data_IF_963914591446
#
_entry.id   IF_963914591446
#
_cell.length_a   1.000
_cell.length_b   1.000
_cell.length_c   1.000
_cell.angle_alpha   90.00
_cell.angle_beta   90.00
_cell.angle_gamma   90.00
#
_symmetry.space_group_name_H-M   'P 1'
#
loop_
_entity.id
_entity.type
_entity.pdbx_description
1 polymer ?
#
# COMPACT_ATOMS: atom_id res chain seq x y z
N UNK A 1 3.96 26.78 -11.29
CA UNK A 1 2.43 26.92 -10.60
C UNK A 1 2.73 27.82 -9.71
N UNK A 2 1.33 27.81 -9.01
CA UNK A 2 1.27 28.91 -7.84
C UNK A 2 1.20 28.52 -6.82
N UNK A 3 2.35 29.05 -5.87
CA UNK A 3 2.75 28.47 -4.08
C UNK A 3 1.16 28.03 -3.41
N UNK A 4 0.34 28.86 -3.71
CA UNK A 4 -0.80 29.15 -2.77
C UNK A 4 -1.66 27.75 -3.01
N UNK A 5 -2.17 27.56 -4.48
CA UNK A 5 -2.69 26.47 -4.84
C UNK A 5 -1.81 25.12 -4.49
N UNK A 6 -0.44 25.40 -4.64
CA UNK A 6 0.18 24.30 -3.92
C UNK A 6 0.20 23.69 -2.16
N UNK A 7 0.05 24.72 -1.47
CA UNK A 7 -0.71 24.82 -0.20
C UNK A 7 -2.01 24.28 -0.32
N UNK A 8 -2.79 24.74 -0.99
CA UNK A 8 -4.26 24.25 -0.83
C UNK A 8 -5.15 22.92 -1.07
N UNK A 9 -4.03 22.20 -2.13
CA UNK A 9 -3.69 21.47 -3.04
C UNK A 9 -3.35 19.99 -1.47
N UNK A 10 -2.26 20.29 -0.82
CA UNK A 10 -2.06 19.65 0.27
C UNK A 10 -2.42 19.70 1.36
N UNK A 11 -3.49 20.62 1.70
CA UNK A 11 -4.22 20.80 2.90
C UNK A 11 -5.28 20.17 2.99
N UNK A 12 -5.95 20.26 1.66
CA UNK A 12 -7.15 19.36 1.39
C UNK A 12 -6.68 18.22 1.35
N UNK A 13 -5.67 17.39 0.49
CA UNK A 13 -5.36 16.27 0.60
C UNK A 13 -4.92 15.24 2.10
N UNK A 14 -4.27 16.41 3.11
CA UNK A 14 -4.16 16.19 4.24
C UNK A 14 -5.11 15.93 4.87
N UNK A 15 -5.80 16.49 5.38
CA UNK A 15 -7.79 16.35 5.54
C UNK A 15 -8.13 15.43 5.55
N UNK A 16 -8.77 15.34 4.01
CA UNK A 16 -8.82 14.12 3.60
C UNK A 16 -8.58 12.65 3.84
N UNK A 17 -7.33 12.76 3.49
CA UNK A 17 -6.40 11.48 4.05
C UNK A 17 -6.45 10.83 5.39
N UNK A 18 -6.49 11.98 6.29
CA UNK A 18 -6.75 12.08 7.39
C UNK A 18 -8.15 11.29 8.24
N UNK A 19 -8.96 11.41 7.58
CA UNK A 19 -10.44 10.40 7.75
C UNK A 19 -9.69 8.90 7.80
N UNK A 20 -9.87 8.21 9.21
CA UNK A 20 -9.69 6.66 8.82
C UNK A 20 -11.10 5.71 8.91
N UNK A 21 -11.35 5.47 7.93
CA UNK A 21 -13.12 4.60 7.68
C UNK A 21 -12.61 3.16 8.47
N UNK A 22 -11.38 2.54 8.80
CA UNK A 22 -10.99 1.52 9.66
C UNK A 22 -11.66 1.56 11.22
N UNK A 23 -11.54 2.98 11.66
CA UNK A 23 -11.84 3.12 12.80
C UNK A 23 -12.95 3.77 12.83
N UNK A 24 -13.64 4.77 12.07
CA UNK A 24 -15.40 4.52 11.82
C UNK A 24 -16.22 3.49 11.32
N UNK A 25 -15.83 2.61 10.53
CA UNK A 25 -16.73 1.09 10.06
C UNK A 25 -16.50 0.08 11.86
N UNK A 26 -15.00 0.22 12.33
CA UNK A 26 -15.47 -0.67 13.67
C UNK A 26 -16.05 -0.11 14.79
N UNK A 27 -15.95 1.38 14.49
CA UNK A 27 -16.94 2.01 15.93
C UNK A 27 -18.61 1.36 15.43
N UNK A 28 -19.07 2.11 14.42
CA UNK A 28 -20.51 1.68 13.89
C UNK A 28 -20.98 -0.03 14.25
N UNK A 29 -19.92 -1.02 13.60
CA UNK A 29 -20.08 -2.46 13.54
C UNK A 29 -19.95 -3.03 14.92
N UNK A 30 -18.80 -3.07 15.23
CA UNK A 30 -18.18 -3.46 16.92
C UNK A 30 -17.83 -2.35 17.84
N UNK A 31 -18.71 -1.43 18.49
CA UNK A 31 -18.33 -0.60 19.54
C UNK A 31 -17.44 -0.56 20.46
N UNK A 32 -17.56 -1.96 21.37
CA UNK A 32 -17.35 -2.41 22.04
C UNK A 32 -15.67 -2.86 21.72
N UNK A 33 -15.21 -2.82 20.49
CA UNK A 33 -13.50 -3.15 19.81
C UNK A 33 -12.82 -1.96 19.62
N UNK A 34 -11.72 -2.02 20.28
CA UNK A 34 -10.65 -0.94 19.40
C UNK A 34 -9.64 -1.53 18.78
N UNK A 35 -9.38 -1.02 17.46
CA UNK A 35 -8.10 -1.41 16.58
C UNK A 35 -6.81 -1.20 17.39
N UNK A 36 -6.89 -0.06 18.48
CA UNK A 36 -5.37 0.05 18.87
C UNK A 36 -4.79 -1.12 20.29
N UNK A 37 -5.78 -1.86 20.62
CA UNK A 37 -5.84 -2.98 20.95
C UNK A 37 -6.14 -3.98 21.25
N UNK A 38 -5.67 -4.46 19.53
CA UNK A 38 -6.32 -5.60 18.60
C UNK A 38 -4.86 -6.89 19.02
N UNK A 39 -5.12 -7.68 20.04
CA UNK A 39 -3.89 -8.95 20.52
C UNK A 39 -4.39 -9.81 20.14
N UNK A 40 -3.47 -10.93 19.68
CA UNK A 40 -3.82 -12.15 19.18
C UNK A 40 -3.04 -13.19 20.01
N UNK A 41 -3.73 -14.46 20.46
CA UNK A 41 -2.91 -15.76 20.98
C UNK A 41 -2.39 -16.32 20.48
N UNK A 42 -1.03 -16.38 20.68
CA UNK A 42 -0.12 -17.51 19.46
C UNK A 42 -0.01 -18.86 20.31
N UNK A 43 -0.78 -19.63 19.27
CA UNK A 43 -0.70 -21.08 20.01
C UNK A 43 -0.13 -22.03 20.75
N UNK A 44 1.40 -21.36 20.46
CA UNK A 44 2.52 -22.31 21.78
C UNK A 44 2.78 -21.32 22.28
N UNK A 45 2.34 -20.33 23.00
CA UNK A 45 2.66 -19.06 23.75
C UNK A 45 1.46 -18.35 24.58
N UNK A 46 1.21 -18.22 26.17
CA UNK A 46 0.49 -18.36 26.55
C UNK A 46 0.21 -16.63 27.05
N UNK A 47 1.18 -15.59 26.07
CA UNK A 47 1.30 -14.36 26.16
C UNK A 47 0.12 -14.01 24.75
N UNK A 48 -0.61 -13.34 24.53
CA UNK A 48 -0.80 -12.49 23.82
C UNK A 48 -0.22 -11.30 23.28
N UNK A 49 -0.20 -11.06 21.90
CA UNK A 49 0.72 -10.44 21.01
C UNK A 49 0.08 -9.38 20.29
N UNK A 50 0.53 -8.09 20.62
CA UNK A 50 -0.46 -6.93 19.86
C UNK A 50 -0.13 -7.37 18.40
N UNK A 51 -1.21 -6.74 17.59
CA UNK A 51 -1.11 -6.68 16.38
C UNK A 51 -0.76 -5.24 15.81
N UNK A 52 0.26 -5.18 15.55
CA UNK A 52 1.19 -3.65 15.22
C UNK A 52 0.80 -3.24 13.17
N UNK A 53 -0.20 -3.19 12.71
CA UNK A 53 -0.24 -3.10 11.64
C UNK A 53 -0.95 -1.75 11.15
N UNK A 54 -1.03 -1.06 12.17
CA UNK A 54 -1.91 0.37 11.91
C UNK A 54 -3.33 0.27 11.45
N UNK A 55 -3.60 1.40 11.71
CA UNK A 55 -5.52 1.30 11.64
C UNK A 55 -6.24 0.78 10.06
N UNK A 56 -5.14 -0.05 9.38
CA UNK A 56 -5.46 -0.79 8.21
C UNK A 56 -6.90 -1.44 8.14
N UNK A 57 -6.84 -1.39 7.10
CA UNK A 57 -8.58 -2.85 6.47
C UNK A 57 -8.07 -3.77 6.59
N UNK A 58 -6.89 -4.34 6.69
CA UNK A 58 -6.63 -5.76 6.83
C UNK A 58 -6.50 -6.01 8.43
N UNK A 59 -6.19 -5.14 9.43
CA UNK A 59 -6.72 -5.06 10.62
C UNK A 59 -7.68 -4.92 11.08
N UNK A 60 -8.50 -4.19 10.84
CA UNK A 60 -9.94 -4.01 10.66
C UNK A 60 -10.55 -5.69 10.29
N UNK A 61 -10.64 -6.35 9.36
CA UNK A 61 -10.55 -7.55 8.47
C UNK A 61 -10.67 -8.36 9.37
N UNK A 62 -9.52 -8.74 10.34
CA UNK A 62 -9.44 -9.59 11.23
C UNK A 62 -10.04 -9.30 12.62
N UNK A 63 -11.20 -8.30 12.91
CA UNK A 63 -11.81 -8.35 13.62
C UNK A 63 -13.82 -8.46 13.03
N UNK A 64 -13.75 -7.80 12.16
CA UNK A 64 -15.19 -7.87 11.60
C UNK A 64 -15.19 -8.94 10.48
N UNK A 65 -14.34 -9.30 9.84
CA UNK A 65 -14.03 -10.08 8.45
C UNK A 65 -13.67 -9.40 7.28
N UNK A 66 -13.38 -10.26 6.44
CA UNK A 66 -12.97 -9.58 4.76
C UNK A 66 -13.72 -8.94 4.06
N UNK A 67 -14.77 -9.32 4.68
CA UNK A 67 -15.77 -8.66 3.41
C UNK A 67 -16.23 -7.39 4.34
N UNK A 68 -15.99 -6.37 5.40
CA UNK A 68 -15.76 -5.04 6.17
C UNK A 68 -13.99 -4.66 5.43
N UNK A 69 -13.19 -5.75 5.53
CA UNK A 69 -11.97 -5.17 5.59
C UNK A 69 -11.90 -4.64 3.66
N UNK A 70 -12.64 -5.08 2.81
CA UNK A 70 -12.88 -4.88 1.53
C UNK A 70 -13.60 -3.13 1.60
N UNK A 71 -14.56 -3.15 2.05
CA UNK A 71 -15.06 -2.39 2.12
C UNK A 71 -14.46 -1.05 2.34
N UNK A 72 -13.77 -0.96 3.48
CA UNK A 72 -13.14 -0.41 4.52
C UNK A 72 -11.54 -0.16 3.08
N UNK A 73 -11.17 -0.64 2.55
CA UNK A 73 -9.48 -0.94 1.96
C UNK A 73 -10.87 0.71 0.37
N UNK A 74 -11.98 0.25 -0.16
CA UNK A 74 -12.43 1.09 -1.08
C UNK A 74 -13.09 2.60 -0.55
N UNK A 75 -13.44 2.88 1.10
CA UNK A 75 -13.33 3.85 1.36
C UNK A 75 -12.32 4.59 1.38
N UNK A 76 -11.28 4.03 1.90
CA UNK A 76 -9.95 4.76 2.29
C UNK A 76 -9.37 4.72 0.58
N UNK A 77 -9.69 4.32 -0.37
CA UNK A 77 -9.49 4.47 -2.01
C UNK A 77 -10.15 5.99 -2.42
N UNK A 78 -11.41 6.05 -1.97
CA UNK A 78 -11.95 7.02 -2.14
C UNK A 78 -12.35 8.23 -1.75
N UNK A 79 -11.54 8.54 -0.36
CA UNK A 79 -11.18 9.89 0.15
C UNK A 79 -10.01 10.60 -0.77
N UNK A 80 -9.40 10.00 -1.24
CA UNK A 80 -8.10 10.48 -2.30
C UNK A 80 -8.73 10.29 -3.50
N UNK A 81 -8.93 8.94 -4.09
CA UNK A 81 -9.58 9.21 -5.67
C UNK A 81 -10.39 10.39 -6.46
N UNK A 82 -11.45 10.67 -5.15
CA UNK A 82 -12.60 11.58 -5.40
C UNK A 82 -11.61 13.48 -5.46
N UNK A 83 -10.86 13.45 -4.77
CA UNK A 83 -10.35 15.00 -4.74
C UNK A 83 -9.32 14.77 -5.77
N UNK A 84 -8.67 13.76 -5.74
CA UNK A 84 -8.15 13.69 -7.05
C UNK A 84 -8.92 13.85 -8.88
N UNK A 85 -9.89 13.12 -8.74
CA UNK A 85 -10.47 13.09 -10.28
C UNK A 85 -11.20 15.28 -10.43
N UNK A 86 -11.60 15.72 -9.03
CA UNK A 86 -12.36 17.15 -9.19
C UNK A 86 -11.09 17.65 -9.42
N UNK A 87 -9.72 17.62 -8.83
CA UNK A 87 -8.26 18.29 -9.15
C UNK A 87 -8.17 18.05 -10.73
N UNK A 88 -7.97 17.37 -11.10
CA UNK A 88 -7.34 16.34 -12.47
C UNK A 88 -8.43 17.11 -13.71
N UNK A 89 -9.29 16.80 -13.63
CA UNK A 89 -10.25 16.68 -14.70
C UNK A 89 -11.29 18.02 -14.80
N UNK A 90 -11.09 18.73 -13.58
CA UNK A 90 -12.00 19.76 -13.17
C UNK A 90 -11.73 21.16 -13.27
N UNK A 91 -10.74 21.06 -11.78
CA UNK A 91 -10.34 22.88 -11.56
C UNK A 91 -9.14 22.66 -12.11
N UNK A 92 -8.04 21.71 -12.51
CA UNK A 92 -6.34 22.11 -12.61
C UNK A 92 -5.83 20.65 -13.98
N UNK A 93 -6.86 20.79 -15.16
CA UNK A 93 -6.51 19.98 -16.11
C UNK A 93 -5.01 19.75 -16.94
N UNK A 94 -4.41 20.87 -16.42
CA UNK A 94 -3.56 21.27 -17.43
C UNK A 94 -2.02 20.99 -16.31
N UNK A 95 -2.68 21.32 -14.54
CA UNK A 95 -1.16 21.26 -13.94
C UNK A 95 -1.03 20.42 -12.68
N UNK A 96 -0.03 20.11 -12.54
CA UNK A 96 0.11 18.66 -11.47
C UNK A 96 -0.48 18.80 -10.23
N UNK A 97 -1.35 19.51 -9.96
CA UNK A 97 -1.34 20.00 -8.11
C UNK A 97 -2.15 18.75 -7.90
N UNK A 98 -2.83 17.79 -8.53
CA UNK A 98 -3.87 16.36 -8.09
C UNK A 98 -2.44 15.67 -7.50
N UNK A 99 -1.10 15.56 -8.08
CA UNK A 99 -0.10 15.07 -7.07
C UNK A 99 0.20 15.41 -5.73
N UNK A 100 0.30 16.42 -5.16
CA UNK A 100 -0.04 17.17 -4.18
C UNK A 100 -0.82 16.77 -2.90
N UNK A 101 -2.43 16.47 -3.91
CA UNK A 101 -3.16 16.19 -3.10
C UNK A 101 -3.24 14.29 -2.66
N UNK A 102 -2.35 13.70 -3.88
CA UNK A 102 -2.30 12.74 -3.74
C UNK A 102 -1.12 12.30 -2.45
N UNK A 103 -0.23 12.78 -2.68
CA UNK A 103 0.63 12.66 -1.83
C UNK A 103 0.35 12.85 -0.09
N UNK A 104 -0.54 14.79 -0.43
CA UNK A 104 -0.55 14.52 1.39
C UNK A 104 -1.95 13.86 1.52
N UNK A 105 -2.64 13.09 0.93
CA UNK A 105 -3.80 12.21 1.14
C UNK A 105 -3.13 10.94 1.87
N UNK A 106 -1.69 10.35 0.86
CA UNK A 106 -1.03 9.38 1.96
C UNK A 106 -0.61 9.61 3.14
N UNK A 107 -0.10 11.16 3.11
CA UNK A 107 0.70 11.43 4.77
C UNK A 107 -0.35 11.60 5.28
N UNK A 108 -1.65 11.96 5.66
CA UNK A 108 -3.13 12.23 6.11
C UNK A 108 -3.37 10.82 6.51
N UNK A 109 -3.24 9.65 5.67
CA UNK A 109 -3.96 8.66 5.70
C UNK A 109 -2.63 7.99 7.01
N UNK A 110 -1.69 7.80 6.80
CA UNK A 110 -0.48 7.55 7.91
C UNK A 110 -0.73 8.06 8.89
N UNK A 111 -0.51 9.86 8.99
CA UNK A 111 -0.40 10.56 9.96
C UNK A 111 -1.65 10.80 10.57
N UNK A 112 -3.03 10.89 10.69
CA UNK A 112 -4.09 11.31 10.57
C UNK A 112 -3.88 12.44 11.62
N UNK A 113 -3.91 13.76 11.43
CA UNK A 113 -4.71 14.43 12.74
C UNK A 113 -5.47 14.18 13.62
N UNK A 114 -6.71 13.72 13.22
CA UNK A 114 -7.90 13.28 14.18
C UNK A 114 -7.53 12.02 15.06
N UNK A 115 -6.72 11.36 14.74
CA UNK A 115 -6.47 10.05 15.34
C UNK A 115 -4.92 10.04 16.25
N UNK A 116 -4.55 11.31 16.74
CA UNK A 116 -3.25 11.55 17.20
C UNK A 116 -1.91 10.97 16.63
N UNK A 117 -2.04 10.89 15.00
CA UNK A 117 -0.86 10.54 14.02
C UNK A 117 -0.67 8.70 13.96
N UNK A 118 -1.92 7.93 14.44
CA UNK A 118 -1.85 6.69 14.42
C UNK A 118 -2.70 6.41 13.70
N UNK A 119 -2.15 6.54 12.03
CA UNK A 119 -3.01 5.68 10.87
C UNK A 119 -2.59 4.49 10.47
N UNK A 120 -2.96 4.36 9.23
CA UNK A 120 -2.71 3.10 8.41
C UNK A 120 -1.36 2.88 7.90
N UNK A 121 -1.32 2.34 6.87
CA UNK A 121 -0.13 2.02 5.99
C UNK A 121 -0.12 2.37 4.74
N UNK A 122 -1.29 2.70 4.01
CA UNK A 122 -1.55 4.23 2.86
C UNK A 122 -1.81 3.07 1.83
N UNK A 123 -1.74 1.39 1.73
CA UNK A 123 -1.50 0.62 0.70
C UNK A 123 -2.88 0.87 -0.39
N UNK A 124 -4.39 1.12 0.05
CA UNK A 124 -5.24 1.91 -0.28
C UNK A 124 -5.66 2.56 -0.80
N UNK A 125 -4.95 3.75 0.12
CA UNK A 125 -4.32 5.18 -0.80
C UNK A 125 -3.72 5.16 -1.76
N UNK A 126 -2.65 4.36 -1.72
CA UNK A 126 -1.52 4.66 -2.74
C UNK A 126 -2.30 4.29 -4.07
N UNK A 127 -2.95 3.31 -4.17
CA UNK A 127 -3.26 2.27 -5.60
C UNK A 127 -5.04 3.29 -5.52
N UNK A 128 -5.21 3.74 -4.71
CA UNK A 128 -6.51 4.82 -5.15
C UNK A 128 -6.09 6.07 -6.14
N UNK A 129 -4.99 6.64 -5.22
CA UNK A 129 -4.39 7.90 -6.01
C UNK A 129 -3.83 7.43 -7.42
N UNK A 130 -3.27 6.42 -7.29
CA UNK A 130 -2.33 5.90 -8.60
C UNK A 130 -3.59 5.05 -9.92
N UNK A 131 -4.63 5.02 -9.67
CA UNK A 131 -5.50 4.29 -10.74
C UNK A 131 -5.80 6.07 -11.38
N UNK A 132 -5.69 7.29 -10.75
CA UNK A 132 -6.18 8.33 -11.39
C UNK A 132 -5.13 8.87 -11.99
N UNK A 133 -3.96 9.03 -11.68
CA UNK A 133 -2.89 9.02 -12.42
C UNK A 133 -2.54 8.88 -13.43
N UNK A 134 -1.92 7.01 -12.91
CA UNK A 134 -1.75 6.22 -14.61
C UNK A 134 -2.43 4.82 -14.01
N UNK A 135 -3.86 4.53 -14.51
CA UNK A 135 -4.03 3.01 -14.24
C UNK A 135 -3.50 2.14 -14.76
N UNK A 136 -2.42 2.66 -15.96
CA UNK A 136 -1.64 1.46 -16.57
C UNK A 136 -0.46 1.01 -15.76
N UNK A 137 0.18 1.91 -15.09
CA UNK A 137 1.07 1.94 -14.28
C UNK A 137 0.88 0.75 -12.85
N UNK A 138 -0.30 1.42 -12.29
CA UNK A 138 -1.19 0.05 -11.45
C UNK A 138 -0.85 -1.17 -11.89
N UNK A 139 -1.83 -1.35 -12.39
CA UNK A 139 -2.06 -3.00 -13.38
C UNK A 139 -0.58 -3.45 -13.90
N UNK A 140 0.28 -3.15 -14.31
CA UNK A 140 1.62 -3.46 -15.11
C UNK A 140 2.41 -3.53 -13.65
N UNK A 141 2.95 -2.60 -13.19
CA UNK A 141 3.66 -2.63 -11.90
C UNK A 141 3.40 -3.55 -10.66
N UNK A 142 1.91 -3.90 -10.98
CA UNK A 142 1.31 -4.64 -8.86
C UNK A 142 1.60 -5.95 -9.95
N UNK A 143 1.05 -5.99 -11.05
CA UNK A 143 1.42 -7.75 -11.78
C UNK A 143 3.09 -7.90 -11.61
N UNK A 144 4.13 -7.31 -12.54
CA UNK A 144 5.68 -7.67 -12.06
C UNK A 144 5.88 -7.43 -10.96
N UNK A 145 5.54 -6.67 -9.68
CA UNK A 145 5.69 -7.30 -8.69
C UNK A 145 5.22 -8.32 -8.27
N UNK A 146 4.08 -8.96 -8.11
CA UNK A 146 3.71 -10.00 -7.52
C UNK A 146 4.59 -11.19 -8.78
N UNK A 147 4.93 -11.25 -10.03
CA UNK A 147 5.73 -12.40 -10.38
C UNK A 147 6.81 -12.53 -10.00
N UNK A 148 7.81 -11.61 -10.21
CA UNK A 148 8.93 -10.75 -9.56
C UNK A 148 9.15 -11.24 -7.83
N UNK A 149 8.33 -10.95 -7.69
CA UNK A 149 8.02 -11.24 -6.10
C UNK A 149 7.98 -12.70 -5.29
N UNK A 150 7.32 -13.70 -6.17
CA UNK A 150 7.24 -15.27 -6.11
C UNK A 150 7.79 -15.45 -7.06
N UNK A 151 8.35 -15.23 -8.06
CA UNK A 151 9.27 -16.45 -9.00
C UNK A 151 10.75 -16.02 -8.73
N UNK A 152 10.98 -14.76 -8.34
CA UNK A 152 12.27 -14.65 -8.28
C UNK A 152 12.67 -14.76 -6.57
N UNK A 153 12.06 -14.42 -5.52
CA UNK A 153 11.93 -14.32 -3.99
C UNK A 153 11.58 -15.43 -3.41
N UNK A 154 10.36 -16.00 -3.74
CA UNK A 154 9.82 -16.72 -3.17
C UNK A 154 8.73 -16.52 -1.53
N UNK A 155 8.95 -14.90 -1.75
CA UNK A 155 8.46 -13.68 -0.62
C UNK A 155 7.47 -13.12 -0.45
N UNK A 156 6.34 -12.93 0.03
CA UNK A 156 5.23 -12.25 0.44
C UNK A 156 5.19 -11.04 0.52
N UNK A 157 6.72 -9.82 1.04
CA UNK A 157 6.87 -9.28 1.06
C UNK A 157 7.40 -8.58 -0.10
N UNK A 158 7.84 -8.93 -0.75
CA UNK A 158 9.22 -8.69 -2.05
C UNK A 158 7.99 -8.71 -3.08
N UNK A 159 6.68 -9.65 -2.96
CA UNK A 159 5.74 -9.59 -3.79
C UNK A 159 5.00 -8.24 -3.56
N UNK A 160 4.48 -7.74 -2.59
CA UNK A 160 3.92 -6.92 -1.68
C UNK A 160 4.32 -5.23 -1.96
N UNK A 161 5.10 -5.27 -2.47
CA UNK A 161 6.27 -3.77 -2.24
C UNK A 161 6.98 -3.41 -3.40
N UNK A 162 7.68 -4.06 -4.17
CA UNK A 162 8.46 -3.89 -5.69
C UNK A 162 7.84 -2.71 -6.33
N UNK A 163 6.28 -2.89 -6.60
CA UNK A 163 5.72 -2.37 -7.45
C UNK A 163 5.56 -0.41 -7.53
N UNK A 164 5.84 -0.29 -6.15
CA UNK A 164 6.11 0.92 -5.56
C UNK A 164 7.48 1.72 -6.18
N UNK A 165 8.75 0.61 -5.85
CA UNK A 165 10.07 1.18 -6.70
C UNK A 165 10.28 1.02 -8.27
N UNK A 166 9.56 -0.09 -8.75
CA UNK A 166 8.96 0.25 -10.41
C UNK A 166 8.16 1.38 -11.17
N UNK A 167 7.56 2.10 -9.96
CA UNK A 167 6.45 3.55 -10.25
C UNK A 167 7.65 4.22 -10.53
N UNK A 168 9.21 4.30 -9.92
CA UNK A 168 10.38 6.04 -10.17
C UNK A 168 10.41 5.80 -11.83
N UNK A 169 11.52 4.13 -12.23
CA UNK A 169 11.57 3.96 -13.65
C UNK A 169 10.22 4.53 -13.98
N UNK A 170 9.04 3.69 -14.12
CA UNK A 170 7.89 4.43 -14.98
C UNK A 170 7.75 5.77 -15.11
N UNK A 171 7.13 6.48 -14.21
CA UNK A 171 7.61 7.96 -14.19
C UNK A 171 8.33 8.58 -14.83
N UNK A 172 9.55 8.04 -14.95
CA UNK A 172 10.57 8.79 -15.49
C UNK A 172 10.85 8.66 -17.26
N UNK A 173 10.21 7.21 -17.80
CA UNK A 173 10.06 6.80 -19.29
C UNK A 173 8.63 7.56 -19.47
N UNK A 174 7.61 7.43 -18.80
CA UNK A 174 6.43 8.20 -18.97
C UNK A 174 6.24 9.33 -19.09
N UNK A 175 6.79 10.05 -18.41
CA UNK A 175 6.03 11.53 -18.02
C UNK A 175 7.00 12.57 -18.56
N UNK A 176 8.23 11.96 -17.96
CA UNK A 176 9.61 13.02 -18.11
C UNK A 176 9.49 14.25 -17.82
N UNK A 177 8.73 14.45 -16.18
CA UNK A 177 8.29 15.92 -15.80
C UNK A 177 8.53 15.29 -14.20
N UNK A 178 9.60 16.14 -13.68
CA UNK A 178 9.91 16.60 -12.47
C UNK A 178 8.63 16.05 -11.13
N UNK A 179 7.92 16.79 -11.63
CA UNK A 179 6.24 16.38 -10.47
C UNK A 179 6.17 15.52 -10.59
N UNK A 180 6.02 14.32 -11.09
CA UNK A 180 5.48 13.29 -11.35
C UNK A 180 6.72 11.91 -10.32
N UNK A 181 8.11 12.26 -10.80
CA UNK A 181 9.23 11.18 -10.73
C UNK A 181 9.61 12.35 -8.96
N UNK A 182 9.03 13.04 -8.51
CA UNK A 182 8.94 13.96 -7.58
C UNK A 182 8.25 13.28 -6.44
N UNK A 183 6.98 12.92 -6.66
CA UNK A 183 6.00 12.03 -6.46
C UNK A 183 6.01 10.81 -6.07
N UNK A 184 6.59 9.97 -7.39
CA UNK A 184 6.61 8.41 -6.86
C UNK A 184 8.03 8.21 -6.11
N UNK A 185 9.19 9.54 -5.76
CA UNK A 185 10.24 8.90 -4.47
C UNK A 185 9.77 9.44 -3.42
N UNK A 186 8.36 10.22 -3.34
CA UNK A 186 7.87 10.60 -1.84
C UNK A 186 6.78 9.79 -1.48
N UNK A 187 6.17 8.97 -2.25
CA UNK A 187 5.22 8.17 -1.57
C UNK A 187 6.23 6.45 -1.46
N UNK A 188 7.32 6.49 -2.02
CA UNK A 188 8.35 5.13 -1.71
C UNK A 188 8.98 5.98 -0.24
N UNK A 189 9.14 6.89 -0.20
CA UNK A 189 9.66 7.43 1.17
C UNK A 189 8.82 7.56 2.12
N UNK A 190 7.57 7.92 2.44
CA UNK A 190 6.43 8.17 2.81
C UNK A 190 6.08 6.58 3.50
N UNK A 191 5.57 5.60 2.26
CA UNK A 191 5.60 4.25 2.89
C UNK A 191 6.74 3.75 3.50
N UNK A 192 7.88 3.91 3.06
CA UNK A 192 8.98 3.25 4.00
C UNK A 192 8.99 3.54 5.38
N UNK A 193 8.78 4.86 5.67
CA UNK A 193 8.96 5.76 7.44
C UNK A 193 7.37 5.50 7.67
N UNK A 194 6.42 5.20 7.00
CA UNK A 194 5.14 4.61 7.49
C UNK A 194 4.74 3.16 7.84
N UNK A 195 5.96 2.59 7.58
CA UNK A 195 6.28 0.89 7.91
C UNK A 195 7.08 0.77 9.25
N UNK A 196 8.30 1.55 9.43
CA UNK A 196 9.06 2.06 10.78
C UNK A 196 8.03 1.54 12.25
N UNK A 197 7.03 1.33 12.71
CA UNK A 197 6.54 1.32 13.76
C UNK A 197 6.24 -0.17 13.24
N UNK A 198 5.52 -0.77 12.57
CA UNK A 198 5.83 -2.21 12.49
C UNK A 198 7.59 -3.06 12.46
N UNK A 199 8.08 -2.89 11.47
CA UNK A 199 9.39 -3.09 11.79
C UNK A 199 9.93 -2.86 13.23
N UNK A 200 10.26 -1.85 13.99
CA UNK A 200 10.35 -2.52 15.05
C UNK A 200 9.61 -3.34 15.96
N UNK A 201 8.49 -3.30 15.63
CA UNK A 201 7.87 -4.46 16.47
C UNK A 201 8.20 -5.68 15.83
N UNK A 202 8.14 -6.11 14.91
CA UNK A 202 8.68 -7.37 14.02
C UNK A 202 10.47 -7.64 14.99
N UNK A 203 11.34 -6.33 14.81
CA UNK A 203 12.53 -7.03 15.74
C UNK A 203 12.40 -6.99 17.16
N UNK A 204 11.54 -6.28 17.74
CA UNK A 204 11.11 -6.83 19.29
C UNK A 204 10.76 -8.39 18.71
N UNK A 205 9.57 -8.79 17.99
CA UNK A 205 9.46 -10.19 18.68
C UNK A 205 10.53 -10.83 17.79
N UNK A 206 11.11 -10.58 16.88
CA UNK A 206 12.60 -11.07 16.35
C UNK A 206 13.48 -11.55 17.89
N UNK A 207 13.75 -10.83 18.46
CA UNK A 207 14.80 -10.99 20.12
C UNK A 207 14.13 -11.78 20.83
N UNK A 208 12.14 -11.83 20.57
CA UNK A 208 11.79 -12.86 21.35
C UNK A 208 11.70 -14.68 21.21
N UNK A 209 11.79 -14.95 19.96
CA UNK A 209 11.88 -15.83 19.17
C UNK A 209 10.33 -16.28 18.74
N UNK A 210 9.22 -15.10 18.49
CA UNK A 210 7.86 -14.81 18.40
C UNK A 210 7.58 -14.86 17.42
N UNK A 211 8.87 -14.13 15.98
CA UNK A 211 8.39 -13.69 14.23
C UNK A 211 7.62 -14.60 13.60
N UNK A 212 8.08 -15.62 13.38
CA UNK A 212 7.41 -16.85 12.66
C UNK A 212 6.04 -17.37 12.90
N UNK A 213 5.91 -17.63 14.20
CA UNK A 213 4.52 -17.91 14.72
C UNK A 213 3.28 -16.57 14.55
N UNK A 214 3.93 -15.53 15.08
CA UNK A 214 3.05 -14.43 15.20
C UNK A 214 2.92 -13.89 13.47
N UNK A 215 3.65 -14.32 12.43
CA UNK A 215 3.37 -14.07 11.07
C UNK A 215 2.65 -14.91 10.49
N UNK A 216 2.61 -16.45 10.83
CA UNK A 216 1.72 -17.06 10.53
C UNK A 216 0.14 -17.45 10.74
N UNK A 217 0.00 -17.19 12.35
CA UNK A 217 -1.53 -16.56 12.99
C UNK A 217 -1.86 -15.40 11.91
N UNK A 218 -1.08 -14.23 11.94
CA UNK A 218 -1.38 -13.00 10.94
C UNK A 218 -2.27 -13.29 9.59
N UNK A 219 -1.33 -14.24 9.25
CA UNK A 219 -1.56 -14.72 7.83
C UNK A 219 -2.67 -15.39 7.54
N UNK A 220 -3.11 -16.53 8.58
CA UNK A 220 -4.28 -17.15 8.90
C UNK A 220 -5.31 -16.10 8.97
N UNK A 221 -5.44 -15.05 9.89
CA UNK A 221 -6.32 -14.34 10.13
C UNK A 221 -6.57 -13.17 8.73
N UNK A 222 -5.73 -13.02 7.99
CA UNK A 222 -6.24 -11.67 6.78
C UNK A 222 -6.54 -12.81 5.54
N UNK A 223 -7.66 -12.85 5.11
CA UNK A 223 -7.41 -13.30 3.83
C UNK A 223 -6.92 -12.83 2.87
N UNK A 224 -6.46 -11.76 2.62
CA UNK A 224 -5.74 -11.09 1.51
C UNK A 224 -4.17 -12.03 1.66
N UNK A 225 -3.44 -11.96 3.27
CA UNK A 225 -2.12 -12.71 3.40
C UNK A 225 -2.69 -13.91 2.61
N UNK A 226 -3.68 -15.03 3.36
CA UNK A 226 -3.56 -16.16 3.22
C UNK A 226 -3.80 -16.56 1.54
N UNK A 227 -4.60 -15.83 0.78
CA UNK A 227 -4.10 -15.52 -0.81
C UNK A 227 -2.98 -15.52 -0.99
N UNK A 228 -2.31 -14.63 -0.95
CA UNK A 228 -0.53 -14.90 -1.02
C UNK A 228 0.16 -15.25 -0.69
N UNK A 229 0.19 -16.44 0.69
CA UNK A 229 0.34 -17.56 0.94
C UNK A 229 0.61 -18.71 0.49
N UNK A 230 -1.07 -18.66 -0.67
CA UNK A 230 -1.01 -20.13 -1.28
C UNK A 230 -0.29 -19.58 -2.47
N UNK A 231 -0.53 -18.32 -2.88
CA UNK A 231 0.52 -18.44 -4.46
C UNK A 231 2.43 -18.46 -4.03
N UNK A 232 3.07 -17.96 -2.78
CA UNK A 232 3.89 -18.38 -2.45
C UNK A 232 4.06 -20.18 -2.47
N UNK A 233 3.21 -20.57 -1.43
CA UNK A 233 3.69 -22.13 -1.70
C UNK A 233 3.58 -22.55 -3.10
N UNK A 234 2.30 -22.20 -3.82
CA UNK A 234 3.16 -22.98 -5.51
C UNK A 234 3.63 -22.78 -6.13
N UNK A 235 4.46 -21.20 -6.13
CA UNK A 235 5.58 -20.81 -6.74
C UNK A 235 7.28 -21.65 -6.05
N UNK A 236 6.46 -21.86 -4.90
CA UNK A 236 7.88 -23.18 -4.08
C UNK A 236 7.87 -24.21 -4.59
N UNK A 237 6.35 -24.71 -4.86
CA UNK A 237 6.53 -26.11 -5.45
C UNK A 237 6.85 -25.81 -6.91
N UNK A 238 6.79 -24.81 -7.45
CA UNK A 238 7.82 -24.95 -9.21
C UNK A 238 9.05 -25.29 -9.11
N UNK A 239 10.06 -25.36 -8.03
CA UNK A 239 11.42 -25.74 -7.94
C UNK A 239 11.78 -24.83 -8.58
N UNK A 240 12.57 -25.14 -9.96
CA UNK A 240 13.89 -24.48 -10.38
C UNK A 240 13.18 -23.63 -11.87
N UNK A 241 11.86 -24.25 -12.17
CA UNK A 241 10.93 -23.66 -13.09
C UNK A 241 10.26 -21.82 -12.40
N UNK A 242 10.31 -21.67 -11.20
CA UNK A 242 10.01 -20.68 -10.74
C UNK A 242 10.92 -19.17 -11.09
N UNK A 243 12.48 -19.39 -11.03
CA UNK A 243 13.45 -18.59 -11.23
C UNK A 243 13.36 -18.51 -13.01
N UNK A 244 12.81 -19.40 -13.51
CA UNK A 244 12.76 -19.30 -15.03
C UNK A 244 11.58 -18.32 -16.01
N UNK A 245 10.33 -18.55 -14.92
CA UNK A 245 9.05 -17.39 -14.61
C UNK A 245 9.52 -15.94 -14.47
N UNK A 246 10.77 -16.22 -13.50
CA UNK A 246 11.08 -14.69 -12.84
C UNK A 246 11.88 -13.79 -13.72
N UNK A 247 12.66 -14.34 -14.40
CA UNK A 247 13.87 -14.70 -15.84
C UNK A 247 12.47 -13.99 -16.46
N UNK A 248 11.79 -14.42 -16.89
CA UNK A 248 11.06 -14.48 -18.37
C UNK A 248 9.86 -13.00 -17.64
N UNK A 249 9.65 -13.15 -16.58
CA UNK A 249 8.98 -11.75 -16.16
C UNK A 249 9.91 -10.32 -16.01
N UNK A 250 11.19 -10.95 -15.78
CA UNK A 250 12.15 -9.43 -15.69
C UNK A 250 12.43 -8.71 -16.94
N UNK A 251 12.68 -9.73 -18.08
CA UNK A 251 12.72 -9.28 -19.33
C UNK A 251 11.78 -8.46 -19.97
N UNK A 252 10.55 -8.90 -19.81
CA UNK A 252 9.44 -8.61 -20.19
C UNK A 252 9.07 -7.45 -19.46
N UNK A 253 9.32 -7.57 -17.97
CA UNK A 253 9.25 -5.88 -17.52
C UNK A 253 10.16 -5.17 -18.38
N UNK A 254 11.50 -4.88 -18.65
CA UNK A 254 12.43 -4.47 -19.38
C UNK A 254 11.76 -4.05 -20.88
N UNK A 255 11.23 -5.04 -21.85
CA UNK A 255 10.39 -4.99 -22.76
C UNK A 255 9.52 -3.67 -22.63
N UNK A 256 8.38 -4.29 -21.52
CA UNK A 256 7.22 -3.76 -21.64
C UNK A 256 7.39 -1.75 -21.65
N UNK A 257 8.71 -1.27 -20.90
CA UNK A 257 9.58 -0.41 -20.15
C UNK A 257 10.22 0.26 -21.18
N UNK A 258 10.94 -0.56 -22.31
CA UNK A 258 11.56 0.28 -23.31
C UNK A 258 10.85 0.38 -24.72
N UNK A 259 9.76 0.08 -24.47
CA UNK A 259 8.49 -0.12 -25.91
C UNK A 259 7.65 0.72 -24.96
N UNK A 260 7.57 1.59 -24.23
CA UNK A 260 6.78 2.30 -23.45
C UNK A 260 8.06 4.10 -23.76
N UNK A 261 9.18 3.94 -23.66
CA UNK A 261 9.98 4.90 -23.96
C UNK A 261 9.45 5.38 -25.71
N UNK A 262 9.42 4.22 -26.05
CA UNK A 262 9.79 4.55 -27.85
C UNK A 262 8.50 4.98 -28.43
N UNK A 263 7.40 4.66 -27.75
CA UNK A 263 5.85 5.01 -28.07
C UNK A 263 5.49 6.48 -28.16
N UNK A 264 6.56 7.54 -27.90
CA UNK A 264 6.42 8.75 -27.04
C UNK A 264 7.46 9.68 -28.01
N UNK A 265 8.04 8.44 -29.02
CA UNK A 265 8.53 9.56 -29.98
C UNK A 265 7.77 9.63 -31.13
#
# INVERSE_FOLDING_TARGET
MNIILIIISSMIGYFLGSISFSRIVLKIKAPDKSLDDLQVKLDNSQNEVKVDMGASANKASIILGSKWGIIIAILDMMKVLIPLIIFRFFLFPTESYFLYVAAFGLIGHIWPIYYRFKGGRGQSVMLGSLIIIDWLAVIINLTLSNLLGFALFANLVFASYIWLWLMIPWFIIRYSEINFILYAILINIIAIVGTIPELKHYNQLRKEGKVREFKEKVTEMTAQLRGMKKMENYFKSLGKWRIVIGIISLIATIIIYVLLAFSYI
#
